data_IF_516479487891
#
_entry.id   IF_516479487891
#
_cell.length_a   1.000
_cell.length_b   1.000
_cell.length_c   1.000
_cell.angle_alpha   90.00
_cell.angle_beta   90.00
_cell.angle_gamma   90.00
#
_symmetry.space_group_name_H-M   'P 1'
#
loop_
_entity.id
_entity.type
_entity.pdbx_description
1 polymer ?
#
# COMPACT_ATOMS: atom_id res chain seq x y z
N UNK A 1 0.48 22.96 -11.98
CA UNK A 1 1.48 22.29 -11.58
C UNK A 1 0.38 21.21 -10.88
N UNK A 2 -0.16 21.77 -9.57
CA UNK A 2 -0.76 20.82 -8.45
C UNK A 2 -1.47 20.00 -9.04
N UNK A 3 -2.65 19.86 -10.03
CA UNK A 3 -3.17 18.96 -11.18
C UNK A 3 -2.58 17.94 -11.60
N UNK A 4 -1.45 18.47 -12.70
CA UNK A 4 -0.79 17.41 -12.72
C UNK A 4 -0.03 16.58 -12.04
N UNK A 5 0.71 17.05 -10.77
CA UNK A 5 0.94 16.14 -9.80
C UNK A 5 0.22 15.08 -9.39
N UNK A 6 -0.83 15.63 -9.11
CA UNK A 6 -2.29 14.68 -8.75
C UNK A 6 -2.69 13.41 -9.96
N UNK A 7 -2.41 14.45 -10.96
CA UNK A 7 -3.00 13.24 -12.20
C UNK A 7 -2.15 12.15 -11.83
N UNK A 8 -0.69 12.87 -12.33
CA UNK A 8 0.57 11.79 -12.21
C UNK A 8 0.96 10.26 -11.08
N UNK A 9 0.09 10.84 -9.70
CA UNK A 9 0.13 10.03 -8.73
C UNK A 9 -1.40 9.40 -8.91
N UNK A 10 -1.86 9.55 -9.57
CA UNK A 10 -3.47 9.04 -9.55
C UNK A 10 -3.01 7.61 -10.35
N UNK A 11 -2.32 8.10 -11.70
CA UNK A 11 -2.13 7.27 -12.50
C UNK A 11 -0.88 5.90 -11.84
N UNK A 12 -0.02 6.25 -11.38
CA UNK A 12 0.73 5.77 -10.66
C UNK A 12 -0.05 4.47 -9.74
N UNK A 13 -0.66 5.14 -8.84
CA UNK A 13 -1.70 4.51 -8.62
C UNK A 13 -2.71 3.42 -9.02
N UNK A 14 -3.66 4.23 -9.97
CA UNK A 14 -3.84 3.29 -10.97
C UNK A 14 -3.60 1.71 -11.36
N UNK A 15 -2.34 2.08 -11.76
CA UNK A 15 -1.21 0.95 -12.34
C UNK A 15 -0.43 0.37 -11.29
N UNK A 16 -0.74 1.02 -10.13
CA UNK A 16 -0.45 0.11 -9.38
C UNK A 16 -1.61 -0.96 -8.45
N UNK A 17 -2.76 -0.67 -8.79
CA UNK A 17 -3.89 -1.48 -8.29
C UNK A 17 -4.29 -2.31 -9.35
N UNK A 18 -4.18 -2.41 -10.77
CA UNK A 18 -4.08 -2.92 -11.70
C UNK A 18 -2.69 -4.21 -11.78
N UNK A 19 -1.46 -4.15 -11.06
CA UNK A 19 -0.45 -4.57 -11.01
C UNK A 19 -0.77 -5.79 -9.42
N UNK A 20 -1.78 -5.27 -8.92
CA UNK A 20 -1.84 -6.00 -7.73
C UNK A 20 -3.06 -6.87 -8.12
N UNK A 21 -3.89 -6.28 -8.65
CA UNK A 21 -4.97 -7.43 -9.37
C UNK A 21 -4.56 -8.57 -10.22
N UNK A 22 -3.36 -8.27 -10.64
CA UNK A 22 -2.65 -9.12 -11.70
C UNK A 22 -1.67 -10.01 -11.28
N UNK A 23 -0.63 -9.63 -10.01
CA UNK A 23 -0.12 -10.73 -9.40
C UNK A 23 -0.27 -11.00 -7.98
N UNK A 24 -0.96 -9.65 -7.59
CA UNK A 24 -1.67 -9.66 -5.75
C UNK A 24 -2.25 -11.24 -5.58
N UNK A 25 -3.03 -11.17 -6.87
CA UNK A 25 -3.84 -12.75 -6.84
C UNK A 25 -3.42 -13.57 -7.09
N UNK A 26 -2.18 -13.67 -7.08
CA UNK A 26 -1.22 -15.21 -7.41
C UNK A 26 -0.53 -15.29 -6.38
N UNK A 27 0.01 -14.21 -5.41
CA UNK A 27 0.48 -14.66 -4.20
C UNK A 27 -0.81 -14.98 -3.18
N UNK A 28 -1.81 -14.70 -2.92
CA UNK A 28 -2.80 -15.03 -2.05
C UNK A 28 -3.70 -16.09 -2.64
N UNK A 29 -3.11 -16.84 -3.51
CA UNK A 29 -4.09 -18.23 -4.06
C UNK A 29 -5.34 -18.21 -4.43
N UNK A 30 -5.67 -16.85 -5.17
CA UNK A 30 -7.33 -16.84 -5.44
C UNK A 30 -7.50 -16.79 -7.35
N UNK A 31 -8.40 -17.25 -7.66
CA UNK A 31 -8.32 -17.69 -9.26
C UNK A 31 -7.67 -17.18 -9.74
N UNK A 32 -7.01 -17.39 -10.91
CA UNK A 32 -6.91 -16.09 -12.26
C UNK A 32 -7.93 -15.79 -12.46
N UNK A 33 -7.70 -14.08 -12.45
CA UNK A 33 -9.11 -13.99 -13.48
C UNK A 33 -8.79 -13.58 -14.57
N UNK A 34 -10.32 -13.72 -15.88
CA UNK A 34 -9.68 -13.49 -17.27
C UNK A 34 -9.03 -12.48 -17.46
N UNK A 35 -9.02 -11.03 -16.32
CA UNK A 35 -8.28 -10.11 -17.12
C UNK A 35 -6.76 -10.36 -16.93
N UNK A 36 -6.11 -11.33 -16.27
CA UNK A 36 -4.77 -11.78 -16.19
C UNK A 36 -4.00 -12.14 -17.67
N UNK A 37 -5.01 -13.06 -17.93
CA UNK A 37 -4.38 -13.87 -19.36
C UNK A 37 -4.35 -13.01 -20.60
N UNK A 38 -5.47 -11.93 -20.79
CA UNK A 38 -5.39 -10.86 -21.57
C UNK A 38 -4.48 -9.59 -21.11
N UNK A 39 -3.89 -9.27 -20.09
CA UNK A 39 -2.89 -8.57 -19.82
C UNK A 39 -1.95 -9.32 -19.96
N UNK A 40 -1.61 -9.96 -19.64
CA UNK A 40 0.04 -10.86 -19.77
C UNK A 40 0.33 -11.31 -21.42
N UNK A 41 -0.61 -11.87 -22.48
CA UNK A 41 -0.51 -11.78 -23.60
C UNK A 41 0.00 -10.23 -24.19
N UNK A 42 -1.06 -9.53 -24.07
CA UNK A 42 -0.64 -8.02 -24.61
C UNK A 42 0.77 -7.51 -24.34
N UNK A 43 1.38 -6.95 -22.69
CA UNK A 43 1.90 -6.66 -22.01
C UNK A 43 2.87 -7.44 -21.91
N UNK A 44 3.22 -8.95 -21.94
CA UNK A 44 4.45 -9.40 -21.76
C UNK A 44 4.55 -9.64 -20.53
N UNK A 45 4.65 -10.96 -19.86
CA UNK A 45 4.94 -11.45 -18.43
C UNK A 45 5.95 -10.68 -17.46
N UNK A 46 7.12 -10.31 -18.36
CA UNK A 46 8.24 -9.57 -17.94
C UNK A 46 8.13 -7.80 -17.42
N UNK A 47 7.33 -7.08 -18.08
CA UNK A 47 6.70 -5.69 -18.05
C UNK A 47 6.30 -5.60 -17.21
N UNK A 48 5.00 -6.84 -17.12
CA UNK A 48 4.03 -6.75 -16.14
C UNK A 48 4.04 -7.29 -14.65
N UNK A 49 5.89 -7.83 -14.58
CA UNK A 49 6.57 -7.98 -13.09
C UNK A 49 7.39 -7.06 -12.87
N UNK A 50 8.41 -6.48 -13.64
CA UNK A 50 9.03 -4.74 -13.35
C UNK A 50 7.93 -4.15 -12.54
N UNK A 51 6.40 -3.90 -13.77
CA UNK A 51 5.97 -2.68 -12.94
C UNK A 51 5.05 -3.26 -11.66
N UNK A 52 4.66 -4.46 -11.17
CA UNK A 52 4.67 -5.12 -9.94
C UNK A 52 5.34 -4.84 -8.78
N UNK A 53 7.06 -5.09 -9.14
CA UNK A 53 8.10 -4.81 -7.95
C UNK A 53 8.12 -3.38 -8.24
N UNK A 54 8.26 -2.34 -9.08
CA UNK A 54 8.29 -1.12 -9.05
C UNK A 54 7.12 -0.86 -8.32
N UNK A 55 5.43 -0.74 -8.30
CA UNK A 55 4.99 -0.45 -7.51
C UNK A 55 4.80 -1.17 -6.28
N UNK A 56 5.53 -1.87 -5.66
CA UNK A 56 5.82 -2.83 -4.61
C UNK A 56 6.60 -1.82 -3.72
N UNK A 57 7.64 -1.33 -4.47
CA UNK A 57 8.62 -0.56 -3.64
C UNK A 57 8.47 0.82 -3.74
N UNK A 58 7.69 1.77 -4.69
CA UNK A 58 7.01 2.73 -4.77
C UNK A 58 6.20 3.15 -3.41
N UNK A 59 5.21 2.04 -3.37
CA UNK A 59 4.21 2.00 -1.78
C UNK A 59 5.24 2.28 -0.84
N UNK A 60 6.26 1.04 -1.00
CA UNK A 60 7.17 0.87 0.47
C UNK A 60 7.51 2.17 1.03
N UNK A 61 8.04 2.79 -0.12
CA UNK A 61 9.17 4.74 -0.37
C UNK A 61 7.85 5.13 0.72
N UNK A 62 6.60 5.47 -0.02
CA UNK A 62 5.78 5.86 0.00
C UNK A 62 5.26 5.89 1.60
N UNK A 63 4.72 4.81 2.48
CA UNK A 63 4.32 4.73 3.21
C UNK A 63 5.41 4.90 4.05
N UNK A 64 6.92 5.16 3.65
CA UNK A 64 7.60 5.67 5.19
C UNK A 64 8.33 7.07 4.91
N UNK A 65 7.95 7.85 3.54
CA UNK A 65 7.98 8.83 3.48
C UNK A 65 6.46 9.53 4.63
N UNK A 66 5.30 9.10 4.26
CA UNK A 66 4.36 9.49 5.13
C UNK A 66 4.28 9.23 6.60
N UNK A 67 4.99 7.88 7.02
CA UNK A 67 5.21 7.82 8.39
C UNK A 67 6.47 9.08 8.80
N UNK A 68 7.57 9.43 7.93
CA UNK A 68 8.87 10.52 8.62
C UNK A 68 8.19 11.65 8.62
N UNK A 69 6.64 12.34 7.70
CA UNK A 69 6.04 13.15 7.09
C UNK A 69 4.96 13.60 8.83
N UNK A 70 4.65 12.50 8.95
CA UNK A 70 3.67 12.53 10.19
C UNK A 70 4.29 12.24 11.12
N UNK A 71 5.64 11.76 11.44
CA UNK A 71 6.07 11.50 12.92
C UNK A 71 6.94 13.10 13.54
N UNK A 72 7.63 13.57 12.50
CA UNK A 72 7.85 15.12 11.99
C UNK A 72 6.63 16.16 12.43
N UNK A 73 5.54 15.90 12.04
CA UNK A 73 4.38 16.90 12.26
C UNK A 73 4.11 16.70 13.61
N UNK A 74 3.75 15.69 14.33
CA UNK A 74 3.47 14.74 15.44
C UNK A 74 4.45 16.13 16.52
N UNK A 75 5.77 15.83 16.72
CA UNK A 75 6.45 16.54 17.26
C UNK A 75 6.70 18.32 17.06
N UNK A 76 5.77 18.50 16.41
CA UNK A 76 5.31 19.88 16.21
C UNK A 76 3.30 20.37 17.37
N UNK A 77 2.70 19.08 16.67
CA UNK A 77 1.49 19.82 17.12
C UNK A 77 0.84 19.12 18.31
N UNK A 78 2.05 18.07 18.88
CA UNK A 78 1.56 17.10 20.18
C UNK A 78 0.15 16.93 20.23
N UNK A 79 -0.17 16.43 18.80
CA UNK A 79 -1.95 16.15 18.79
C UNK A 79 -1.93 14.71 18.86
N UNK A 80 -2.96 13.73 19.84
CA UNK A 80 -2.94 12.52 19.76
C UNK A 80 -3.68 11.77 18.42
N UNK A 81 -4.54 12.66 17.54
CA UNK A 81 -4.56 12.53 16.38
C UNK A 81 -3.66 12.10 15.03
N UNK A 82 -2.18 13.24 15.32
CA UNK A 82 -1.61 12.80 14.39
C UNK A 82 -0.71 11.60 14.84
N UNK A 83 -0.36 11.63 16.16
CA UNK A 83 0.91 10.45 16.69
C UNK A 83 -0.33 8.85 16.42
N UNK A 84 -1.48 9.00 16.12
CA UNK A 84 -2.56 7.46 16.26
C UNK A 84 -2.35 7.27 14.56
N UNK A 85 -2.16 8.29 13.62
CA UNK A 85 -2.17 8.33 11.97
C UNK A 85 -1.01 7.62 11.91
N UNK A 86 0.20 8.30 12.55
CA UNK A 86 1.79 7.66 12.89
C UNK A 86 1.70 6.54 12.74
N UNK A 87 1.09 5.93 13.87
CA UNK A 87 1.07 4.81 14.59
C UNK A 87 0.35 2.98 13.48
N UNK A 88 -0.81 4.14 12.88
CA UNK A 88 -1.52 3.57 11.44
C UNK A 88 -0.24 3.25 10.31
N UNK A 89 0.25 4.03 10.14
CA UNK A 89 1.03 4.11 9.17
C UNK A 89 2.27 3.26 9.57
N UNK A 90 2.37 2.94 10.45
CA UNK A 90 3.45 2.35 11.09
C UNK A 90 3.19 0.69 11.12
N UNK A 91 2.25 0.82 11.59
CA UNK A 91 1.21 -0.70 11.38
C UNK A 91 1.12 -1.19 10.19
N UNK A 92 1.22 -0.40 9.03
CA UNK A 92 0.85 -0.69 8.13
C UNK A 92 2.15 -1.17 6.88
N UNK A 93 3.25 -0.56 7.52
CA UNK A 93 4.66 -0.60 7.25
C UNK A 93 4.96 -1.62 7.46
N UNK A 94 4.67 -2.58 8.99
CA UNK A 94 4.93 -3.91 9.81
C UNK A 94 4.16 -5.11 8.66
N UNK A 95 2.79 -4.84 8.55
CA UNK A 95 2.03 -5.66 7.71
C UNK A 95 3.21 -5.61 6.01
N UNK A 96 3.13 -4.50 4.95
CA UNK A 96 4.21 -4.85 4.34
C UNK A 96 5.44 -5.36 4.25
N UNK A 97 5.96 -5.60 5.40
CA UNK A 97 7.08 -6.13 5.66
C UNK A 97 7.07 -8.04 6.32
N UNK A 98 6.24 -7.81 6.61
CA UNK A 98 5.90 -8.96 7.03
C UNK A 98 5.13 -10.11 6.00
N UNK A 99 4.45 -9.41 4.96
CA UNK A 99 3.95 -10.03 4.29
C UNK A 99 4.77 -10.47 3.09
N UNK A 100 6.55 -10.05 3.27
CA UNK A 100 7.21 -10.66 2.66
C UNK A 100 7.68 -11.84 3.30
N UNK A 101 7.70 -11.91 4.26
CA UNK A 101 8.36 -13.28 5.00
C UNK A 101 7.40 -13.93 5.50
N UNK A 102 6.17 -13.62 5.98
CA UNK A 102 5.01 -14.67 6.01
C UNK A 102 3.62 -14.07 5.42
N UNK A 103 3.28 -14.72 4.69
CA UNK A 103 2.32 -14.66 3.80
C UNK A 103 0.63 -14.57 4.63
N UNK A 104 0.28 -15.25 5.73
CA UNK A 104 -0.55 -15.59 6.47
C UNK A 104 -0.88 -14.84 7.90
N UNK A 105 -0.05 -13.64 8.21
CA UNK A 105 -0.15 -12.82 9.08
C UNK A 105 -0.98 -11.31 8.57
N UNK A 106 -0.81 -10.73 7.69
CA UNK A 106 -1.53 -9.83 7.31
C UNK A 106 -2.85 -9.43 7.98
N UNK A 107 -3.97 -9.79 7.75
CA UNK A 107 -5.14 -9.77 7.90
C UNK A 107 -5.16 -9.03 9.21
N UNK A 108 -4.17 -9.76 10.44
CA UNK A 108 -4.24 -9.44 12.00
C UNK A 108 -3.61 -8.02 11.31
N UNK A 109 -2.89 -7.55 10.80
CA UNK A 109 -2.14 -6.05 11.24
C UNK A 109 -3.59 -5.27 10.23
N UNK A 110 -4.12 -5.28 8.97
CA UNK A 110 -5.28 -4.80 8.94
C UNK A 110 -6.14 -4.12 9.73
N UNK A 111 -6.54 -5.61 11.00
CA UNK A 111 -8.03 -5.38 11.48
C UNK A 111 -6.94 -4.50 12.89
N UNK A 112 -5.77 -4.53 13.22
CA UNK A 112 -5.09 -3.48 13.81
C UNK A 112 -5.67 -2.04 13.61
N UNK A 113 -5.14 -1.75 12.31
CA UNK A 113 -4.93 -0.40 11.80
C UNK A 113 -6.09 -0.22 11.66
N UNK A 114 -7.51 -0.96 11.56
CA UNK A 114 -8.59 -1.08 11.42
C UNK A 114 -9.06 -0.34 12.82
N UNK A 115 -8.79 -1.01 13.39
CA UNK A 115 -9.22 -0.92 15.07
C UNK A 115 -8.85 0.83 15.37
N UNK A 116 -7.16 0.90 15.07
CA UNK A 116 -6.64 2.08 15.55
C UNK A 116 -7.47 3.49 15.21
N UNK A 117 -7.88 3.11 14.03
CA UNK A 117 -8.55 4.16 13.32
C UNK A 117 -10.06 4.57 13.61
N UNK A 118 -10.58 3.42 14.28
CA UNK A 118 -11.77 3.35 14.66
C UNK A 118 -11.81 4.19 16.55
N UNK A 119 -10.71 3.49 17.12
CA UNK A 119 -10.42 4.23 18.52
C UNK A 119 -10.13 5.75 18.28
N UNK A 120 -8.89 6.65 17.72
CA UNK A 120 -8.84 7.85 17.20
C UNK A 120 -10.09 8.59 16.38
N UNK A 121 -10.96 7.75 15.75
CA UNK A 121 -12.59 8.35 15.49
C UNK A 121 -13.86 8.41 16.58
N UNK A 122 -13.18 8.35 17.50
CA UNK A 122 -14.08 8.08 19.27
C UNK A 122 -13.59 9.29 19.35
N UNK A 123 -12.17 10.00 19.36
CA UNK A 123 -11.81 11.30 19.98
C UNK A 123 -12.29 12.12 19.53
#
# INVERSE_FOLDING_TARGET
MKKLVVALIASILALGLLADMVYGAQSAGSSKGPWQDILKEKLGSSFLRLVYLISVVLNMILLLALLIIYLHSFRKTKSYFTLGLSFFIGVLLMQRILFLFFPLIPQLFETLALAILLVLSLE
#
